data_IF_671828983478
#
_entry.id   IF_671828983478
#
_cell.length_a   1.000
_cell.length_b   1.000
_cell.length_c   1.000
_cell.angle_alpha   90.00
_cell.angle_beta   90.00
_cell.angle_gamma   90.00
#
_symmetry.space_group_name_H-M   'P 1'
#
loop_
_entity.id
_entity.type
_entity.pdbx_description
1 polymer ?
#
# COMPACT_ATOMS: atom_id res chain seq x y z
N UNK A 1 -56.54 -16.97 -71.30
CA UNK A 1 -55.24 -16.89 -70.18
C UNK A 1 -55.36 -15.82 -69.39
N UNK A 2 -55.82 -16.05 -68.21
CA UNK A 2 -56.06 -15.17 -67.27
C UNK A 2 -54.58 -15.18 -66.40
N UNK A 3 -53.92 -14.10 -66.18
CA UNK A 3 -53.10 -13.59 -65.31
C UNK A 3 -53.57 -13.42 -64.05
N UNK A 4 -53.45 -14.18 -62.67
CA UNK A 4 -53.92 -13.26 -61.65
C UNK A 4 -52.73 -12.54 -60.99
N UNK A 5 -52.42 -11.39 -59.89
CA UNK A 5 -51.40 -10.96 -59.67
C UNK A 5 -51.34 -11.58 -58.23
N UNK A 6 -50.38 -11.74 -57.51
CA UNK A 6 -49.68 -11.82 -56.73
C UNK A 6 -50.04 -10.64 -55.59
N UNK A 7 -50.96 -10.77 -54.27
CA UNK A 7 -50.84 -9.81 -53.04
C UNK A 7 -49.77 -10.06 -52.13
N UNK A 8 -48.31 -9.05 -52.18
CA UNK A 8 -47.59 -9.13 -51.40
C UNK A 8 -48.06 -8.78 -49.88
N UNK A 9 -47.59 -9.58 -48.78
CA UNK A 9 -48.42 -8.61 -47.71
C UNK A 9 -47.08 -8.25 -47.10
N UNK A 10 -46.58 -7.01 -46.78
CA UNK A 10 -46.00 -6.53 -46.23
C UNK A 10 -46.20 -6.38 -44.66
N UNK A 11 -45.21 -7.25 -43.69
CA UNK A 11 -45.27 -7.17 -42.40
C UNK A 11 -44.73 -5.50 -41.66
N UNK A 12 -45.64 -4.85 -41.59
CA UNK A 12 -45.01 -3.95 -40.70
C UNK A 12 -44.44 -3.90 -38.97
N UNK A 13 -43.52 -3.91 -38.97
CA UNK A 13 -43.23 -3.92 -38.05
C UNK A 13 -42.73 -2.62 -37.02
N UNK A 14 -43.68 -2.70 -36.39
CA UNK A 14 -44.07 -1.46 -35.26
C UNK A 14 -43.06 -1.63 -34.22
N UNK A 15 -41.97 -1.04 -34.10
CA UNK A 15 -40.78 -0.54 -33.40
C UNK A 15 -41.47 -0.08 -32.08
N UNK A 16 -41.51 -0.04 -31.21
CA UNK A 16 -42.23 0.03 -29.33
C UNK A 16 -40.60 0.97 -29.13
N UNK A 17 -40.39 1.64 -29.41
CA UNK A 17 -39.34 2.85 -28.95
C UNK A 17 -39.66 3.49 -27.64
N UNK A 18 -39.57 2.06 -26.05
CA UNK A 18 -39.57 2.45 -24.95
C UNK A 18 -39.04 3.65 -24.20
N UNK A 19 -39.27 4.62 -24.19
CA UNK A 19 -38.53 5.64 -23.69
C UNK A 19 -38.18 5.19 -22.09
N UNK A 20 -37.27 4.93 -22.04
CA UNK A 20 -36.52 4.70 -20.75
C UNK A 20 -36.24 6.04 -20.00
N UNK A 21 -37.17 6.39 -18.85
CA UNK A 21 -36.79 8.01 -18.40
C UNK A 21 -35.39 7.96 -17.76
N UNK A 22 -34.71 9.30 -18.74
CA UNK A 22 -34.00 9.51 -18.00
C UNK A 22 -33.99 10.17 -16.86
N UNK A 23 -33.55 9.85 -15.58
CA UNK A 23 -33.59 10.24 -14.66
C UNK A 23 -32.48 11.20 -14.42
N UNK A 24 -33.36 12.69 -14.86
CA UNK A 24 -32.12 13.88 -14.64
C UNK A 24 -31.30 13.72 -13.33
N UNK A 25 -30.28 13.42 -13.09
CA UNK A 25 -29.36 13.81 -12.11
C UNK A 25 -29.44 14.99 -11.82
N UNK A 26 -29.81 15.32 -10.45
CA UNK A 26 -30.34 16.42 -10.15
C UNK A 26 -28.94 17.29 -10.42
N UNK A 27 -28.78 18.74 -11.24
CA UNK A 27 -27.42 19.23 -11.49
C UNK A 27 -27.32 19.94 -10.06
N UNK A 28 -27.30 19.55 -8.65
CA UNK A 28 -27.00 20.46 -7.69
C UNK A 28 -25.98 21.18 -7.75
N UNK A 29 -26.23 22.65 -8.19
CA UNK A 29 -25.29 23.32 -7.96
C UNK A 29 -23.56 22.87 -7.97
N UNK A 30 -23.63 23.12 -9.23
CA UNK A 30 -22.05 23.37 -9.60
C UNK A 30 -21.37 23.99 -9.16
N UNK A 31 -20.79 24.10 -7.75
CA UNK A 31 -20.06 25.12 -6.36
C UNK A 31 -19.16 25.44 -7.71
N UNK A 32 -19.20 26.81 -7.50
CA UNK A 32 -17.94 27.70 -7.83
C UNK A 32 -16.62 27.88 -7.61
N UNK A 33 -15.70 26.28 -7.82
CA UNK A 33 -14.72 26.60 -6.90
C UNK A 33 -13.62 26.75 -7.17
N UNK A 34 -13.69 27.91 -7.95
CA UNK A 34 -12.73 29.06 -8.31
C UNK A 34 -11.83 29.73 -7.07
N UNK A 35 -13.52 30.25 -6.36
CA UNK A 35 -12.37 30.88 -5.51
C UNK A 35 -12.32 29.71 -3.99
N UNK A 36 -12.58 29.05 -4.00
CA UNK A 36 -12.25 27.86 -2.96
C UNK A 36 -10.25 26.83 -3.07
N UNK A 37 -9.95 27.23 -4.09
CA UNK A 37 -8.86 27.06 -4.41
C UNK A 37 -8.04 27.12 -3.50
N UNK A 38 -7.98 27.93 -1.93
CA UNK A 38 -6.99 27.97 -0.79
C UNK A 38 -8.25 27.53 -0.15
N UNK A 39 -9.32 26.73 0.40
CA UNK A 39 -10.55 25.74 1.38
C UNK A 39 -9.92 24.59 1.30
N UNK A 40 -8.97 23.99 2.11
CA UNK A 40 -8.62 22.44 2.22
C UNK A 40 -9.68 21.51 2.39
N UNK A 41 -10.60 22.49 3.55
CA UNK A 41 -11.73 21.84 3.73
C UNK A 41 -13.01 22.16 3.22
N UNK A 42 -12.88 22.53 1.66
CA UNK A 42 -14.13 21.89 0.94
C UNK A 42 -14.21 20.79 0.26
N UNK A 43 -14.81 19.51 0.87
CA UNK A 43 -14.55 18.07 0.19
C UNK A 43 -15.71 18.28 -1.03
N UNK A 44 -16.33 19.30 -1.75
CA UNK A 44 -16.84 19.38 -2.91
C UNK A 44 -15.85 19.64 -3.78
N UNK A 45 -14.73 20.59 -3.59
CA UNK A 45 -14.15 21.21 -4.16
C UNK A 45 -12.70 19.80 -4.58
N UNK A 46 -12.75 19.09 -4.27
CA UNK A 46 -11.36 17.82 -4.15
C UNK A 46 -11.63 17.81 -5.70
N UNK A 47 -10.55 17.67 -6.08
CA UNK A 47 -9.84 17.37 -7.44
C UNK A 47 -9.71 18.93 -8.33
N UNK A 48 -10.04 20.03 -7.64
CA UNK A 48 -10.10 21.20 -8.51
C UNK A 48 -8.83 22.46 -7.06
N UNK A 49 -8.81 22.07 -6.37
CA UNK A 49 -7.93 22.70 -5.09
C UNK A 49 -6.25 23.00 -5.41
N UNK A 50 -5.89 23.71 -4.78
CA UNK A 50 -4.24 23.59 -5.16
C UNK A 50 -3.88 23.31 -3.81
N UNK A 51 -4.02 22.42 -3.67
CA UNK A 51 -3.10 21.44 -2.23
C UNK A 51 -1.57 21.55 -2.53
N UNK A 52 -1.11 21.37 -3.53
CA UNK A 52 0.35 21.24 -3.97
C UNK A 52 1.18 22.64 -3.70
N UNK A 53 2.56 22.21 -2.84
CA UNK A 53 3.15 22.93 -2.22
C UNK A 53 4.04 23.53 -3.19
N UNK A 54 4.14 24.77 -2.77
CA UNK A 54 5.58 25.30 -4.01
C UNK A 54 6.76 24.69 -3.93
N UNK A 55 7.77 24.75 -5.39
CA UNK A 55 8.98 23.81 -5.48
C UNK A 55 9.65 24.29 -6.67
N UNK A 56 10.79 24.41 -6.28
CA UNK A 56 11.71 24.50 -7.43
C UNK A 56 12.14 23.22 -8.37
N UNK A 57 11.68 22.12 -8.24
CA UNK A 57 11.50 20.97 -9.02
C UNK A 57 10.13 20.98 -9.69
N UNK A 58 10.68 21.22 -11.05
CA UNK A 58 9.04 20.80 -12.19
C UNK A 58 8.66 19.74 -11.80
N UNK A 59 7.69 19.26 -11.88
CA UNK A 59 6.72 18.11 -12.10
C UNK A 59 7.49 17.10 -12.79
N UNK A 60 7.83 17.06 -14.40
CA UNK A 60 8.21 16.37 -15.22
C UNK A 60 9.70 16.09 -14.58
N UNK A 61 10.46 16.73 -13.48
CA UNK A 61 11.56 16.44 -13.15
C UNK A 61 11.49 15.31 -12.15
N UNK A 62 10.38 15.79 -10.70
CA UNK A 62 9.99 14.49 -9.80
C UNK A 62 9.27 13.66 -10.93
N UNK A 63 8.52 13.05 -11.43
CA UNK A 63 8.56 12.44 -12.37
C UNK A 63 9.66 11.33 -12.39
N UNK A 64 10.06 11.61 -12.94
CA UNK A 64 11.62 11.12 -14.16
C UNK A 64 12.29 10.79 -12.88
N UNK A 65 12.71 11.26 -11.87
CA UNK A 65 13.32 10.31 -10.29
C UNK A 65 12.91 9.79 -9.85
N UNK A 66 11.40 9.83 -9.19
CA UNK A 66 10.51 8.50 -9.02
C UNK A 66 10.59 7.54 -10.09
N UNK A 67 10.37 7.66 -11.32
CA UNK A 67 10.71 6.49 -12.30
C UNK A 67 11.65 5.97 -12.10
N UNK A 68 13.57 6.58 -12.12
CA UNK A 68 14.59 5.95 -11.59
C UNK A 68 14.72 5.34 -10.21
N UNK A 69 13.97 5.57 -9.03
CA UNK A 69 14.06 4.96 -8.25
C UNK A 69 12.83 3.67 -8.19
N UNK A 70 11.54 3.89 -8.88
CA UNK A 70 11.16 2.74 -9.21
C UNK A 70 11.60 1.69 -9.84
N UNK A 71 12.45 2.15 -10.80
CA UNK A 71 13.29 0.99 -11.54
C UNK A 71 14.07 0.49 -10.56
N UNK A 72 14.81 1.07 -9.82
CA UNK A 72 15.48 0.58 -9.05
C UNK A 72 15.14 -0.51 -7.78
N UNK A 73 14.07 -0.28 -7.75
CA UNK A 73 13.12 -1.00 -6.14
C UNK A 73 12.50 -2.40 -7.27
N UNK A 74 12.02 -1.83 -8.30
CA UNK A 74 11.22 -2.94 -8.75
C UNK A 74 12.57 -4.11 -9.02
N UNK A 75 13.97 -3.72 -9.39
CA UNK A 75 14.76 -4.53 -9.60
C UNK A 75 15.32 -5.44 -8.25
N UNK A 76 15.54 -4.80 -6.99
CA UNK A 76 15.83 -5.01 -5.65
C UNK A 76 15.09 -5.68 -4.92
N UNK A 77 13.65 -5.29 -5.06
CA UNK A 77 12.40 -6.02 -4.50
C UNK A 77 11.55 -7.16 -5.22
N UNK A 78 11.18 -8.31 -4.36
CA UNK A 78 10.25 -9.40 -5.31
C UNK A 78 8.75 -8.40 -5.21
N UNK A 79 8.40 -8.13 -6.16
CA UNK A 79 6.94 -8.42 -7.01
C UNK A 79 6.14 -9.07 -7.19
N UNK A 80 5.16 -8.66 -6.63
CA UNK A 80 3.95 -9.82 -6.83
C UNK A 80 3.57 -9.80 -8.20
N UNK A 81 3.10 -10.78 -8.65
CA UNK A 81 3.39 -11.47 -9.82
C UNK A 81 1.47 -11.41 -10.11
N UNK A 82 0.34 -11.96 -8.89
CA UNK A 82 -0.59 -12.98 -9.34
C UNK A 82 -1.71 -11.35 -9.56
N UNK A 83 -2.56 -11.85 -10.32
CA UNK A 83 -3.18 -10.53 -11.00
C UNK A 83 -4.81 -10.20 -10.45
N UNK A 84 -5.06 -11.09 -9.65
CA UNK A 84 -6.10 -10.76 -9.21
C UNK A 84 -5.87 -10.11 -7.36
N UNK A 85 -4.36 -10.19 -6.80
CA UNK A 85 -4.25 -8.85 -5.77
C UNK A 85 -3.18 -7.42 -6.49
N UNK A 86 -2.66 -7.19 -7.27
CA UNK A 86 -2.39 -6.82 -8.30
C UNK A 86 -3.43 -6.07 -8.85
N UNK A 87 -4.09 -6.34 -9.64
CA UNK A 87 -5.42 -5.40 -10.23
C UNK A 87 -6.68 -4.68 -9.39
N UNK A 88 -6.43 -6.19 -7.99
CA UNK A 88 -7.51 -5.45 -6.74
C UNK A 88 -7.04 -4.10 -6.28
N UNK A 89 -5.87 -4.34 -5.87
CA UNK A 89 -4.77 -2.96 -5.04
C UNK A 89 -4.87 -1.77 -6.29
N UNK A 90 -4.66 -1.99 -7.62
CA UNK A 90 -4.46 -0.78 -8.85
C UNK A 90 -5.88 -0.57 -8.50
N UNK A 91 -7.14 -1.19 -8.61
CA UNK A 91 -8.49 -0.53 -8.78
C UNK A 91 -8.95 0.12 -7.54
N UNK A 92 -8.33 -0.08 -6.35
CA UNK A 92 -8.86 0.51 -5.03
C UNK A 92 -8.07 2.05 -5.06
N UNK A 93 -6.82 2.02 -5.49
CA UNK A 93 -5.89 3.16 -5.75
C UNK A 93 -6.38 4.04 -6.76
N UNK A 94 -6.99 3.21 -7.73
CA UNK A 94 -6.97 4.64 -8.99
C UNK A 94 -8.53 5.19 -8.23
N UNK A 95 -9.31 4.35 -7.87
CA UNK A 95 -10.93 5.09 -6.98
C UNK A 95 -10.13 6.25 -6.30
N UNK A 96 -9.37 6.36 -5.41
CA UNK A 96 -8.70 7.04 -4.40
C UNK A 96 -8.15 8.18 -5.06
N UNK A 97 -7.38 8.24 -6.56
CA UNK A 97 -6.72 8.86 -7.09
C UNK A 97 -7.09 10.10 -7.69
N UNK A 98 -8.35 9.22 -8.39
CA UNK A 98 -9.66 9.94 -9.38
C UNK A 98 -10.53 10.95 -8.39
N UNK A 99 -10.57 10.34 -7.21
CA UNK A 99 -11.39 11.73 -6.23
C UNK A 99 -10.39 12.49 -5.73
N UNK A 100 -9.17 12.54 -6.04
CA UNK A 100 -8.34 13.17 -5.45
C UNK A 100 -7.56 14.50 -5.93
N UNK A 101 -6.60 15.21 -5.33
CA UNK A 101 -6.17 16.32 -5.81
C UNK A 101 -5.25 15.88 -6.49
N UNK A 102 -4.44 14.36 -6.75
CA UNK A 102 -3.55 14.75 -7.51
C UNK A 102 -3.47 15.20 -8.99
N UNK A 103 -1.96 15.38 -9.25
CA UNK A 103 -2.26 15.98 -10.98
C UNK A 103 -1.43 15.70 -11.65
N UNK A 104 -0.56 14.11 -11.03
CA UNK A 104 -0.01 13.11 -11.97
C UNK A 104 -0.40 11.64 -11.92
N UNK A 105 -0.24 10.68 -13.19
CA UNK A 105 -1.18 9.53 -12.89
C UNK A 105 -0.33 8.67 -11.80
N UNK A 106 -0.98 8.30 -10.40
CA UNK A 106 -0.71 7.30 -9.94
C UNK A 106 -0.10 5.88 -10.77
N UNK A 107 0.67 5.09 -9.78
CA UNK A 107 0.91 3.83 -10.69
C UNK A 107 1.42 2.84 -8.96
N UNK A 108 0.84 1.99 -8.74
CA UNK A 108 0.93 1.16 -7.19
C UNK A 108 1.60 -0.07 -7.67
N UNK A 109 2.19 -0.84 -6.59
CA UNK A 109 3.01 -1.75 -7.04
C UNK A 109 3.26 -2.36 -5.51
N UNK A 110 3.07 -4.08 -5.82
CA UNK A 110 2.52 -4.65 -4.38
C UNK A 110 3.86 -5.19 -4.48
N UNK A 111 5.11 -5.18 -3.12
CA UNK A 111 5.80 -6.10 -2.89
C UNK A 111 5.52 -7.34 -1.89
N UNK A 112 6.00 -8.44 -2.06
CA UNK A 112 5.92 -9.38 -1.72
C UNK A 112 7.02 -9.25 -0.25
N UNK A 113 6.51 -8.54 0.65
CA UNK A 113 7.05 -8.73 1.84
C UNK A 113 6.44 -8.48 3.34
N UNK A 114 6.29 -9.03 4.27
CA UNK A 114 5.43 -9.33 4.98
C UNK A 114 5.94 -8.36 6.53
N UNK A 115 6.29 -7.15 6.02
CA UNK A 115 6.26 -5.86 6.61
C UNK A 115 4.77 -5.28 6.45
N UNK A 116 4.63 -4.58 7.85
CA UNK A 116 3.16 -3.71 7.51
C UNK A 116 4.01 -2.37 7.39
N UNK A 117 4.00 -2.19 5.66
CA UNK A 117 4.14 -0.82 5.07
C UNK A 117 3.66 -0.69 4.01
N UNK A 118 3.64 0.65 3.29
CA UNK A 118 3.03 1.17 2.16
C UNK A 118 4.37 2.72 2.09
N UNK A 119 4.78 2.52 0.97
CA UNK A 119 5.38 4.25 1.02
C UNK A 119 5.33 4.86 -0.55
N UNK A 120 5.34 5.94 -0.54
CA UNK A 120 4.95 7.17 -1.70
C UNK A 120 6.54 7.47 -2.41
N UNK A 121 6.89 7.20 -3.61
CA UNK A 121 8.09 7.90 -4.30
C UNK A 121 7.47 9.17 -5.36
N UNK A 122 8.59 10.22 -5.45
CA UNK A 122 8.25 11.19 -6.41
C UNK A 122 7.62 10.90 -7.98
N UNK A 123 6.88 11.93 -8.03
CA UNK A 123 5.73 11.81 -9.19
C UNK A 123 4.44 10.40 -9.23
N UNK A 124 3.79 9.95 -8.00
CA UNK A 124 3.13 9.04 -8.28
C UNK A 124 3.39 7.59 -8.10
N UNK A 125 4.67 7.09 -7.82
CA UNK A 125 4.69 6.11 -7.64
C UNK A 125 4.29 5.70 -6.14
N UNK A 126 3.66 4.22 -5.86
CA UNK A 126 3.22 3.93 -4.63
C UNK A 126 3.38 2.33 -4.50
N UNK A 127 3.79 2.08 -3.61
CA UNK A 127 4.44 0.58 -3.11
C UNK A 127 3.04 0.10 -1.71
N UNK A 128 3.18 -0.93 -2.13
CA UNK A 128 2.58 -1.97 -0.73
C UNK A 128 2.84 -3.13 -0.78
N UNK A 129 3.36 -3.33 0.48
CA UNK A 129 3.34 -4.42 0.77
C UNK A 129 2.39 -5.58 1.30
N UNK A 130 2.71 -6.97 1.15
CA UNK A 130 1.80 -8.17 1.35
C UNK A 130 1.39 -8.14 2.92
N UNK A 131 2.32 -7.78 3.86
CA UNK A 131 1.93 -7.38 5.20
C UNK A 131 0.62 -6.78 5.81
N UNK A 132 1.00 -5.32 4.95
CA UNK A 132 -0.10 -4.43 4.89
C UNK A 132 -1.05 -5.08 4.25
N UNK A 133 -1.41 -5.35 2.88
CA UNK A 133 -2.33 -5.72 2.52
C UNK A 133 -3.42 -7.29 3.60
N UNK A 134 -2.18 -7.89 4.22
CA UNK A 134 -2.42 -8.81 5.27
C UNK A 134 -3.53 -8.43 6.41
N UNK A 135 -2.41 -7.35 6.83
CA UNK A 135 -2.50 -6.33 8.31
C UNK A 135 -4.30 -5.69 7.93
N UNK A 136 -4.54 -5.02 6.82
CA UNK A 136 -5.92 -4.76 6.89
C UNK A 136 -7.46 -5.69 6.97
N UNK A 137 -8.01 -5.19 7.59
CA UNK A 137 -8.79 -5.83 7.89
C UNK A 137 -10.54 -5.44 6.99
N UNK A 138 -10.35 -4.34 6.40
CA UNK A 138 -11.35 -4.70 5.30
C UNK A 138 -10.32 -3.75 3.99
N UNK A 139 -11.23 -3.54 3.15
CA UNK A 139 -11.27 -2.55 1.70
C UNK A 139 -10.57 -0.95 2.29
N UNK A 140 -11.80 -0.49 2.77
CA UNK A 140 -11.64 0.83 3.09
C UNK A 140 -10.09 0.93 4.01
N UNK A 141 -10.01 0.11 5.13
CA UNK A 141 -8.76 -0.21 5.62
C UNK A 141 -7.21 0.36 4.77
N UNK A 142 -7.32 -0.48 3.92
CA UNK A 142 -6.25 -0.18 2.62
C UNK A 142 -6.57 1.10 2.10
N UNK A 143 -7.96 1.37 1.56
CA UNK A 143 -8.41 2.34 1.17
C UNK A 143 -8.06 3.47 1.49
N UNK A 144 -8.22 3.74 2.88
CA UNK A 144 -7.27 4.92 3.86
C UNK A 144 -5.52 5.11 3.87
N UNK A 145 -5.02 4.02 3.83
CA UNK A 145 -3.43 3.80 3.49
C UNK A 145 -3.07 4.57 2.24
N UNK A 146 -3.17 4.19 1.31
CA UNK A 146 -3.74 4.63 0.00
C UNK A 146 -4.09 5.64 -0.43
N UNK A 147 -4.91 6.36 0.02
CA UNK A 147 -5.58 7.78 0.10
C UNK A 147 -4.08 9.24 1.30
N UNK A 148 -3.74 8.61 1.87
CA UNK A 148 -2.73 9.14 2.82
C UNK A 148 -1.23 9.09 1.82
N UNK A 149 -1.25 7.71 1.04
CA UNK A 149 -0.20 7.88 0.22
C UNK A 149 -0.17 9.42 -1.19
N UNK A 150 -1.43 8.95 -1.45
CA UNK A 150 -1.71 9.82 -2.60
C UNK A 150 -1.95 11.33 -2.16
N UNK A 151 -2.47 11.26 -0.93
CA UNK A 151 -2.15 12.68 -0.34
C UNK A 151 -1.31 13.21 -0.32
N UNK A 152 0.15 12.99 0.16
CA UNK A 152 1.69 12.75 -0.04
C UNK A 152 2.09 13.15 -1.71
N UNK A 153 1.68 12.85 -2.73
CA UNK A 153 1.72 12.69 -4.20
C UNK A 153 1.03 14.30 -4.12
N UNK A 154 -0.15 14.32 -3.95
CA UNK A 154 -0.90 15.61 -4.32
C UNK A 154 -0.20 16.96 -3.87
N UNK A 155 0.01 16.37 -2.49
CA UNK A 155 1.08 18.15 -1.91
C UNK A 155 1.83 18.13 -2.73
N UNK A 156 2.18 17.31 -3.28
CA UNK A 156 4.26 17.02 -3.77
C UNK A 156 5.09 17.45 -2.59
N UNK A 157 4.79 16.84 -1.16
CA UNK A 157 5.93 16.72 -0.13
C UNK A 157 7.41 16.78 -0.21
N UNK A 158 7.39 15.81 -1.57
CA UNK A 158 8.97 15.18 -1.41
C UNK A 158 9.86 16.68 -1.99
N UNK A 159 9.09 16.77 -3.41
CA UNK A 159 9.83 18.17 -4.05
C UNK A 159 9.61 19.54 -3.28
N UNK A 160 8.68 19.69 -2.52
CA UNK A 160 8.77 20.78 -1.74
C UNK A 160 9.89 20.79 -0.54
N UNK A 161 9.85 19.26 -0.05
CA UNK A 161 11.44 19.01 1.18
C UNK A 161 12.59 18.96 0.03
N UNK A 162 12.51 18.77 -0.89
CA UNK A 162 13.93 18.89 -1.56
C UNK A 162 14.28 20.24 -1.99
N UNK A 163 13.17 21.10 -2.17
CA UNK A 163 13.67 22.56 -2.56
C UNK A 163 14.20 23.08 -0.85
N UNK A 164 13.10 23.08 0.03
CA UNK A 164 13.65 23.37 1.57
C UNK A 164 15.21 23.04 1.41
N UNK A 165 15.71 21.96 1.26
CA UNK A 165 16.94 21.61 1.37
C UNK A 165 17.75 22.36 0.83
N UNK A 166 17.51 22.33 -0.43
CA UNK A 166 18.69 22.93 -2.30
C UNK A 166 18.76 24.10 -1.40
N UNK A 167 17.64 24.88 -0.92
CA UNK A 167 17.87 26.67 -0.66
C UNK A 167 18.47 26.74 0.99
N UNK A 168 18.35 25.65 1.63
CA UNK A 168 19.22 25.37 2.93
C UNK A 168 20.73 25.12 2.38
N UNK A 169 20.72 24.39 1.21
CA UNK A 169 22.24 24.11 1.11
C UNK A 169 23.31 25.74 0.46
N UNK A 170 22.17 26.24 -0.68
CA UNK A 170 22.53 27.54 -0.98
C UNK A 170 23.03 28.04 0.08
N UNK A 171 22.01 28.43 0.63
CA UNK A 171 21.82 29.82 2.03
C UNK A 171 23.22 29.30 3.08
N UNK A 172 23.95 28.05 3.10
CA UNK A 172 24.95 27.48 3.70
C UNK A 172 26.30 28.00 2.85
N UNK A 173 26.39 28.41 1.42
CA UNK A 173 27.53 28.40 0.72
C UNK A 173 28.02 29.13 1.23
N UNK A 174 27.97 30.71 1.76
CA UNK A 174 29.04 31.39 2.21
C UNK A 174 29.27 31.39 3.71
N UNK A 175 29.18 30.94 4.39
CA UNK A 175 29.51 29.96 5.68
C UNK A 175 30.80 29.15 5.24
N UNK A 176 30.49 27.92 4.08
CA UNK A 176 31.58 27.35 3.32
C UNK A 176 32.52 28.01 3.12
N UNK A 177 32.57 29.08 2.92
CA UNK A 177 33.79 29.55 2.59
C UNK A 177 34.66 30.47 3.81
N UNK A 178 34.39 29.97 5.08
CA UNK A 178 35.09 30.06 5.99
C UNK A 178 36.13 28.73 6.15
N UNK A 179 37.76 29.11 6.96
CA UNK A 179 38.40 27.88 6.79
C UNK A 179 37.69 27.36 8.06
N UNK A 180 36.81 27.65 8.65
CA UNK A 180 35.89 26.44 9.89
C UNK A 180 35.04 25.63 9.48
N UNK A 181 34.91 25.66 8.27
CA UNK A 181 33.48 24.82 7.93
C UNK A 181 33.88 23.61 6.61
N UNK A 182 35.11 23.53 6.28
CA UNK A 182 35.39 22.55 5.29
C UNK A 182 35.12 21.40 6.07
N UNK A 183 35.12 20.67 7.76
CA UNK A 183 34.80 19.59 7.96
C UNK A 183 33.52 19.16 8.12
N UNK A 184 32.78 20.25 8.48
CA UNK A 184 31.63 20.01 8.21
C UNK A 184 31.17 19.92 7.23
N UNK A 185 31.17 20.48 6.09
CA UNK A 185 30.84 20.38 4.93
C UNK A 185 31.67 18.55 3.93
N UNK A 186 32.45 18.20 4.81
CA UNK A 186 32.79 16.31 4.56
C UNK A 186 31.56 15.98 4.74
N UNK A 187 31.39 15.69 6.00
CA UNK A 187 30.85 15.26 7.21
C UNK A 187 29.31 15.06 5.93
N UNK A 188 28.68 16.24 5.55
CA UNK A 188 27.46 16.36 4.81
C UNK A 188 27.15 15.34 3.73
N UNK A 189 28.60 16.03 3.05
CA UNK A 189 28.84 15.01 1.69
C UNK A 189 28.91 13.66 1.80
N UNK A 190 29.44 13.07 2.83
CA UNK A 190 29.45 11.19 2.47
C UNK A 190 28.13 11.03 3.37
N UNK A 191 27.40 11.55 4.26
CA UNK A 191 25.94 11.35 4.09
C UNK A 191 25.17 10.93 3.30
N UNK A 192 25.09 11.81 1.92
CA UNK A 192 24.29 11.76 0.95
C UNK A 192 24.66 10.76 -0.21
N UNK A 193 25.95 10.24 -0.15
CA UNK A 193 26.23 9.36 -1.25
C UNK A 193 25.65 7.70 -1.21
N UNK A 194 25.23 7.49 0.28
CA UNK A 194 24.29 6.39 0.43
C UNK A 194 23.37 6.06 0.01
N UNK A 195 23.17 5.01 -0.89
CA UNK A 195 21.81 4.56 -1.39
C UNK A 195 20.79 5.39 -1.94
N UNK A 196 19.49 4.88 -1.64
CA UNK A 196 17.90 5.44 -1.94
C UNK A 196 18.22 5.98 -0.20
N UNK A 197 18.33 7.37 -0.39
CA UNK A 197 18.51 7.50 1.44
C UNK A 197 17.13 7.48 1.95
N UNK A 198 16.92 6.42 3.00
CA UNK A 198 15.81 6.52 3.43
C UNK A 198 15.16 7.88 4.28
N UNK A 199 15.99 9.11 4.25
CA UNK A 199 15.27 10.26 4.31
C UNK A 199 14.25 10.67 3.49
N UNK A 200 14.49 10.22 1.98
CA UNK A 200 13.14 10.55 1.54
C UNK A 200 11.69 10.38 1.21
N UNK A 201 11.76 8.83 2.41
CA UNK A 201 10.62 8.21 2.95
C UNK A 201 9.64 8.91 4.09
N UNK A 202 10.97 10.11 4.62
CA UNK A 202 10.35 10.42 6.18
C UNK A 202 9.53 12.19 5.71
N UNK A 203 8.35 12.63 6.21
CA UNK A 203 8.00 13.58 5.87
C UNK A 203 7.83 14.32 7.23
N UNK A 204 7.83 15.81 7.53
CA UNK A 204 7.28 16.63 9.01
C UNK A 204 6.30 16.53 8.89
N UNK A 205 5.71 16.37 10.29
CA UNK A 205 4.80 15.90 10.98
C UNK A 205 3.66 16.93 10.63
N UNK A 206 4.12 18.27 9.97
CA UNK A 206 2.77 19.11 8.92
C UNK A 206 2.95 18.51 7.78
N UNK A 207 3.39 17.55 7.38
CA UNK A 207 3.04 17.01 6.26
C UNK A 207 2.55 15.71 6.48
N UNK A 208 2.32 15.27 7.26
CA UNK A 208 1.74 14.12 7.84
C UNK A 208 0.19 14.58 8.28
N UNK A 209 0.02 15.51 8.98
CA UNK A 209 -0.82 15.95 9.32
C UNK A 209 -1.98 16.37 8.04
N UNK A 210 -1.27 16.84 7.22
CA UNK A 210 -1.70 17.55 5.86
C UNK A 210 -2.72 16.32 4.78
N UNK A 211 -1.68 14.94 5.03
CA UNK A 211 -1.50 14.14 4.04
C UNK A 211 -2.59 13.24 4.95
N UNK A 212 -2.83 12.99 6.13
CA UNK A 212 -3.78 12.48 7.31
C UNK A 212 -5.68 13.13 6.44
N UNK A 213 -5.33 14.55 6.73
CA UNK A 213 -6.40 15.69 6.21
C UNK A 213 -7.29 15.54 4.92
N UNK A 214 -6.35 15.67 3.90
CA UNK A 214 -6.67 15.10 2.41
C UNK A 214 -6.88 13.82 2.47
N UNK A 215 -6.40 13.22 3.20
CA UNK A 215 -6.69 11.57 3.10
C UNK A 215 -8.05 11.23 3.45
N UNK A 216 -8.47 11.46 4.20
CA UNK A 216 -9.44 11.32 4.65
C UNK A 216 -10.74 11.87 4.02
N UNK A 217 -10.65 12.99 3.70
CA UNK A 217 -11.22 13.45 2.29
C UNK A 217 -11.05 12.67 1.17
N UNK A 218 -10.45 12.36 0.86
CA UNK A 218 -10.12 11.37 -0.47
C UNK A 218 -10.89 10.18 -0.92
N UNK A 219 -10.63 9.37 0.98
CA UNK A 219 -11.38 7.85 1.65
C UNK A 219 -13.26 8.70 1.39
N UNK A 220 -13.37 9.54 1.60
CA UNK A 220 -14.80 10.03 1.76
C UNK A 220 -15.35 10.14 -0.02
N UNK A 221 -14.54 11.15 -0.39
CA UNK A 221 -15.11 11.44 -1.62
C UNK A 221 -15.13 9.89 -2.67
N UNK A 222 -13.93 8.75 -2.20
CA UNK A 222 -14.18 7.61 -3.21
C UNK A 222 -15.23 6.81 -2.64
N UNK A 223 -15.99 6.98 -1.36
CA UNK A 223 -16.80 5.99 -0.97
C UNK A 223 -16.52 5.30 -0.09
N UNK A 224 -15.36 5.59 0.77
CA UNK A 224 -15.19 4.84 1.70
C UNK A 224 -15.35 5.49 2.76
N UNK A 225 -15.60 4.45 4.18
CA UNK A 225 -15.81 4.75 5.48
C UNK A 225 -14.41 5.79 5.88
N UNK A 226 -14.64 6.48 6.60
CA UNK A 226 -13.67 7.39 6.69
C UNK A 226 -13.05 6.87 8.18
N UNK A 227 -13.63 6.02 9.13
CA UNK A 227 -14.10 5.75 10.15
C UNK A 227 -12.73 4.16 10.24
N UNK A 228 -12.34 3.82 9.01
CA UNK A 228 -11.35 2.35 8.63
C UNK A 228 -10.09 2.89 8.93
N UNK A 229 -9.68 4.21 8.68
CA UNK A 229 -8.31 4.81 8.91
C UNK A 229 -8.23 4.89 10.05
N UNK A 230 -8.89 5.58 11.18
CA UNK A 230 -8.73 5.25 12.87
C UNK A 230 -8.40 3.94 13.10
N UNK A 231 -9.34 3.09 12.64
CA UNK A 231 -9.22 1.04 12.71
C UNK A 231 -7.65 0.98 12.34
N UNK A 232 -6.98 1.23 11.06
CA UNK A 232 -5.99 0.43 11.15
C UNK A 232 -4.81 1.24 11.67
N UNK A 233 -4.93 2.54 12.49
CA UNK A 233 -4.21 2.85 13.00
C UNK A 233 -3.90 2.16 14.25
N UNK A 234 -5.38 2.23 15.18
CA UNK A 234 -5.52 1.14 15.98
C UNK A 234 -5.46 -0.11 15.85
N UNK A 235 -5.24 -0.90 15.25
CA UNK A 235 -4.50 -2.20 14.89
C UNK A 235 -3.30 -2.21 14.94
N UNK A 236 -2.53 -1.33 13.56
CA UNK A 236 -0.95 -0.96 13.93
C UNK A 236 -0.19 -0.99 15.25
N UNK A 237 -0.74 0.36 15.82
CA UNK A 237 -0.36 0.51 17.56
C UNK A 237 -0.50 -0.71 17.96
N UNK A 238 -1.68 -1.46 17.93
CA UNK A 238 -2.03 -2.82 18.50
C UNK A 238 -0.84 -3.95 18.80
N UNK A 239 -0.67 -4.21 17.53
CA UNK A 239 0.38 -5.04 16.74
C UNK A 239 1.91 -4.97 17.36
N UNK A 240 2.11 -3.38 17.39
CA UNK A 240 3.63 -2.71 18.13
C UNK A 240 3.59 -3.38 19.61
N UNK A 241 2.60 -2.74 20.04
CA UNK A 241 2.46 -3.29 21.45
C UNK A 241 2.70 -4.53 21.47
N UNK A 242 2.33 -5.67 20.99
CA UNK A 242 2.31 -6.98 21.36
C UNK A 242 3.93 -7.57 20.77
N UNK A 243 4.37 -7.33 19.81
CA UNK A 243 5.99 -7.36 19.33
C UNK A 243 6.94 -6.23 19.46
N UNK A 244 7.10 -5.74 20.76
CA UNK A 244 7.88 -4.89 21.20
C UNK A 244 9.58 -5.20 20.68
N UNK A 245 10.03 -4.78 19.38
CA UNK A 245 11.38 -4.43 18.95
C UNK A 245 10.87 -5.19 17.37
N UNK A 246 9.94 -5.31 16.96
CA UNK A 246 9.66 -5.07 15.51
C UNK A 246 8.01 -3.79 14.87
N UNK A 247 9.08 -2.77 15.08
CA UNK A 247 8.17 -1.44 14.78
C UNK A 247 7.74 -1.84 13.15
N UNK A 248 6.59 -1.71 13.08
CA UNK A 248 6.15 -1.65 11.58
C UNK A 248 7.02 -1.04 11.07
N UNK A 249 7.35 -1.24 9.89
CA UNK A 249 7.64 0.19 9.00
C UNK A 249 7.51 1.41 8.73
N UNK A 250 6.39 1.25 8.18
CA UNK A 250 5.18 2.15 8.10
C UNK A 250 5.21 3.27 9.27
N UNK A 251 5.47 3.48 10.70
CA UNK A 251 5.67 3.57 11.72
C UNK A 251 6.82 4.72 11.93
N UNK A 252 7.70 3.78 11.44
CA UNK A 252 9.33 4.78 10.84
C UNK A 252 9.31 6.07 10.08
N UNK A 253 8.27 5.72 9.15
CA UNK A 253 8.08 6.70 7.98
C UNK A 253 7.14 7.74 8.35
N UNK A 254 5.74 6.68 8.58
CA UNK A 254 4.61 7.92 9.39
C UNK A 254 4.55 7.47 10.49
N UNK A 255 5.08 8.25 12.15
CA UNK A 255 4.79 7.99 12.83
C UNK A 255 3.35 8.51 13.38
N UNK A 256 2.37 7.29 14.05
CA UNK A 256 0.96 7.86 14.40
C UNK A 256 1.39 8.69 15.61
N UNK A 257 0.85 9.77 16.00
CA UNK A 257 1.25 10.14 17.00
C UNK A 257 -0.41 10.09 17.92
N UNK A 258 -0.66 10.80 19.17
CA UNK A 258 -2.04 11.03 19.59
C UNK A 258 -2.67 11.99 19.08
N UNK A 259 -1.70 13.20 18.79
CA UNK A 259 -2.29 14.49 17.65
C UNK A 259 -2.79 14.04 16.60
N UNK A 260 -2.99 13.62 15.56
CA UNK A 260 -2.89 12.64 14.64
C UNK A 260 -4.15 11.96 15.11
N UNK A 261 -4.37 11.31 15.66
CA UNK A 261 -5.54 10.52 15.72
C UNK A 261 -6.84 11.55 16.17
N UNK A 262 -6.45 12.54 16.91
CA UNK A 262 -7.41 13.29 17.56
C UNK A 262 -7.80 14.22 16.67
N UNK A 263 -6.67 14.51 15.65
CA UNK A 263 -7.72 15.59 14.59
C UNK A 263 -8.25 14.65 13.81
N UNK A 264 -7.55 13.67 13.10
CA UNK A 264 -8.48 13.08 12.13
C UNK A 264 -10.17 12.37 12.94
N UNK A 265 -10.58 12.35 13.91
CA UNK A 265 -11.74 12.10 14.76
C UNK A 265 -12.50 13.56 14.59
N UNK A 266 -11.87 14.63 14.96
CA UNK A 266 -12.45 16.34 14.82
C UNK A 266 -12.87 16.20 13.29
N UNK A 267 -11.66 15.80 12.48
CA UNK A 267 -12.45 16.29 10.78
C UNK A 267 -13.18 15.50 10.13
N UNK A 268 -13.28 13.78 11.21
CA UNK A 268 -14.35 13.12 10.07
C UNK A 268 -15.95 12.99 10.64
N UNK A 269 -15.80 14.31 12.18
CA UNK A 269 -17.07 14.59 12.81
C UNK A 269 -17.20 15.83 12.53
N UNK A 270 -16.81 16.86 11.80
CA UNK A 270 -17.09 18.47 12.18
C UNK A 270 -16.64 18.89 10.37
N UNK A 271 -15.99 17.84 9.14
CA UNK A 271 -15.59 18.47 8.35
C UNK A 271 -16.25 17.66 6.90
N UNK A 272 -16.16 16.48 7.31
CA UNK A 272 -16.96 14.95 6.50
C UNK A 272 -18.00 15.11 6.53
N UNK A 273 -19.16 15.49 5.30
CA UNK A 273 -20.29 15.26 5.52
C UNK A 273 -21.17 13.67 5.61
N UNK A 274 -21.91 13.66 6.21
CA UNK A 274 -22.20 12.41 6.34
C UNK A 274 -23.10 11.58 5.26
N UNK A 275 -22.63 10.50 4.92
CA UNK A 275 -23.57 9.68 3.81
C UNK A 275 -23.94 8.56 4.48
N UNK A 276 -25.42 8.58 3.41
CA UNK A 276 -26.26 7.07 4.22
C UNK A 276 -25.43 5.62 4.23
N UNK A 277 -24.47 6.23 2.92
CA UNK A 277 -23.88 4.03 2.97
C UNK A 277 -22.11 4.73 2.83
N UNK A 278 -21.59 3.43 3.32
CA UNK A 278 -20.26 4.10 3.06
C UNK A 278 -19.31 2.01 2.43
N UNK A 279 -18.43 2.41 1.59
CA UNK A 279 -17.66 1.08 1.71
C UNK A 279 -17.45 0.66 2.47
N UNK A 280 -17.41 -0.12 2.98
CA UNK A 280 -16.18 -0.96 4.39
C UNK A 280 -15.19 -1.62 3.53
N UNK A 281 -15.87 -3.00 2.93
CA UNK A 281 -15.57 -4.28 2.18
C UNK A 281 -16.40 -4.57 1.09
N UNK A 282 -15.72 -5.55 -0.46
CA UNK A 282 -16.29 -6.10 -1.38
C UNK A 282 -15.74 -7.55 -1.05
N UNK A 283 -16.13 -8.53 -2.04
CA UNK A 283 -16.41 -10.28 -1.93
C UNK A 283 -14.98 -10.19 -2.64
N UNK A 284 -14.27 -8.61 -3.48
CA UNK A 284 -12.97 -9.36 -4.14
C UNK A 284 -11.96 -8.74 -2.91
N UNK A 285 -12.59 -7.88 -1.85
CA UNK A 285 -11.07 -7.94 -0.85
C UNK A 285 -11.04 -9.20 -0.30
N UNK A 286 -12.08 -9.93 -0.06
CA UNK A 286 -12.16 -11.37 1.01
C UNK A 286 -11.65 -12.16 -0.29
N UNK A 287 -11.80 -12.74 -1.67
CA UNK A 287 -11.03 -13.31 -2.35
C UNK A 287 -9.33 -12.98 -2.63
N UNK A 288 -8.73 -11.51 -2.25
CA UNK A 288 -7.46 -11.41 -1.82
C UNK A 288 -6.78 -11.77 -0.71
N UNK A 289 -7.70 -11.59 0.71
CA UNK A 289 -7.07 -11.89 1.71
C UNK A 289 -7.14 -13.57 1.53
N UNK A 290 -7.78 -14.45 1.14
CA UNK A 290 -7.78 -15.93 0.93
C UNK A 290 -6.54 -16.41 -0.14
N UNK A 291 -6.70 -15.54 -0.91
CA UNK A 291 -5.22 -15.84 -1.99
C UNK A 291 -3.91 -15.62 -1.41
N UNK A 292 -4.11 -14.45 0.03
CA UNK A 292 -2.44 -14.07 0.22
C UNK A 292 -2.42 -15.08 1.37
N UNK A 293 -3.15 -15.36 1.82
CA UNK A 293 -3.40 -16.65 2.99
C UNK A 293 -2.44 -18.24 2.34
N UNK A 294 -2.80 -17.89 0.89
CA UNK A 294 -2.56 -19.45 0.52
C UNK A 294 -1.36 -19.38 0.16
N UNK A 295 -0.65 -18.12 -0.58
CA UNK A 295 0.82 -17.88 -0.34
C UNK A 295 1.42 -18.11 0.46
N UNK A 296 1.29 -17.50 1.43
CA UNK A 296 1.84 -17.06 2.47
C UNK A 296 2.40 -18.57 3.29
N UNK A 297 0.98 -19.27 3.23
CA UNK A 297 0.78 -20.75 3.38
C UNK A 297 1.85 -21.47 2.84
N UNK A 298 1.83 -21.52 1.49
CA UNK A 298 2.81 -22.20 1.19
C UNK A 298 4.36 -21.72 1.23
N UNK A 299 4.50 -21.17 1.27
CA UNK A 299 5.97 -20.10 1.58
C UNK A 299 6.62 -20.96 2.84
N UNK A 300 5.39 -20.63 4.08
CA UNK A 300 5.69 -21.46 5.72
C UNK A 300 6.09 -23.00 5.30
N UNK A 301 4.97 -23.46 4.06
CA UNK A 301 5.17 -25.02 3.93
C UNK A 301 6.76 -25.28 3.29
N UNK A 302 7.66 -24.72 2.09
CA UNK A 302 8.57 -24.53 1.47
C UNK A 302 9.63 -24.24 2.43
N UNK A 303 10.01 -23.25 3.22
CA UNK A 303 10.65 -23.11 4.89
C UNK A 303 10.88 -24.14 5.32
N UNK A 304 9.65 -24.85 5.73
CA UNK A 304 9.57 -26.20 6.40
C UNK A 304 10.07 -27.39 5.88
N UNK A 305 10.19 -27.35 4.84
CA UNK A 305 10.27 -28.66 3.52
C UNK A 305 12.09 -28.63 3.92
N UNK A 306 12.85 -27.12 3.44
CA UNK A 306 14.05 -27.45 2.93
C UNK A 306 14.58 -27.49 4.68
N UNK A 307 13.88 -27.25 5.79
CA UNK A 307 14.90 -27.67 6.88
C UNK A 307 14.52 -28.84 7.75
N UNK A 308 13.96 -30.03 7.10
CA UNK A 308 13.77 -31.22 7.35
C UNK A 308 14.92 -31.91 7.59
N UNK A 309 15.70 -32.52 8.60
CA UNK A 309 16.82 -33.88 7.75
C UNK A 309 16.22 -34.71 6.96
N UNK A 310 16.93 -34.60 6.44
CA UNK A 310 16.60 -35.85 5.25
C UNK A 310 17.38 -36.92 5.39
N UNK A 311 16.84 -38.67 6.20
CA UNK A 311 16.73 -39.32 6.24
C UNK A 311 17.93 -39.93 5.01
N UNK A 312 18.85 -40.36 4.75
CA UNK A 312 19.59 -40.20 3.90
C UNK A 312 19.70 -42.28 4.21
N UNK A 313 18.58 -42.75 3.22
CA UNK A 313 18.04 -44.31 2.86
C UNK A 313 19.68 -44.08 2.78
N UNK A 314 20.33 -45.41 3.81
CA UNK A 314 21.47 -46.41 3.55
C UNK A 314 20.98 -47.44 2.75
N UNK A 315 22.06 -47.11 1.99
CA UNK A 315 21.29 -48.28 0.54
C UNK A 315 22.37 -49.52 1.27
N UNK A 316 21.73 -50.89 0.96
CA UNK A 316 22.58 -52.11 1.81
C UNK A 316 23.43 -52.16 0.92
N UNK A 317 24.70 -52.22 1.61
CA UNK A 317 25.86 -52.89 0.86
C UNK A 317 25.70 -53.91 0.64
N UNK A 318 25.93 -54.58 -0.94
CA UNK A 318 25.81 -56.04 -1.11
C UNK A 318 27.08 -56.65 -0.77
N UNK A 319 26.66 -57.73 0.31
CA UNK A 319 27.80 -58.45 0.97
C UNK A 319 28.31 -59.13 0.05
N UNK A 320 29.68 -59.77 0.30
CA UNK A 320 30.47 -60.87 0.20
C UNK A 320 30.59 -61.47 1.26
N UNK A 321 30.87 -63.04 1.06
CA UNK A 321 30.45 -64.26 2.66
C UNK A 321 32.00 -64.43 2.57
N UNK A 322 32.34 -64.08 3.92
CA UNK A 322 33.98 -64.53 4.76
C UNK A 322 32.84 -65.40 6.11
N UNK A 323 33.38 -66.98 6.31
CA UNK A 323 33.46 -67.38 7.13
C UNK A 323 33.58 -67.14 8.39
N UNK A 324 33.14 -67.99 9.41
CA UNK A 324 33.83 -68.34 10.46
C UNK A 324 34.37 -67.38 11.51
N UNK A 325 33.52 -67.62 12.70
CA UNK A 325 33.58 -69.00 13.90
C UNK A 325 32.90 -68.46 15.20
N UNK A 326 32.37 -69.49 16.04
CA UNK A 326 32.20 -69.10 16.98
C UNK A 326 32.70 -68.69 18.24
N UNK A 327 31.88 -67.95 19.33
CA UNK A 327 32.04 -67.51 20.63
C UNK A 327 30.63 -67.11 21.45
N UNK A 328 30.51 -67.66 22.58
CA UNK A 328 29.29 -67.63 23.54
C UNK A 328 29.54 -66.42 24.48
N UNK A 329 28.53 -65.88 24.28
CA UNK A 329 29.11 -64.90 25.83
C UNK A 329 27.23 -64.17 25.76
N UNK A 330 26.49 -64.83 26.86
CA UNK A 330 25.34 -64.42 27.91
C UNK A 330 24.90 -63.13 27.72
N UNK A 331 23.32 -63.09 27.82
CA UNK A 331 22.55 -61.93 28.21
C UNK A 331 22.45 -61.33 29.08
N UNK A 332 22.02 -59.83 29.09
CA UNK A 332 21.75 -59.26 30.24
C UNK A 332 20.25 -58.24 29.86
N UNK A 333 19.17 -59.20 29.86
CA UNK A 333 18.06 -58.00 29.97
C UNK A 333 17.96 -57.29 30.88
N UNK A 334 17.35 -55.95 29.98
CA UNK A 334 17.10 -54.54 30.04
C UNK A 334 16.58 -53.82 29.33
N UNK A 335 15.52 -54.15 28.67
CA UNK A 335 15.12 -52.97 27.73
C UNK A 335 13.27 -52.75 27.35
N UNK A 336 13.19 -52.35 28.90
CA UNK A 336 11.59 -51.61 28.49
C UNK A 336 11.46 -50.41 28.17
N UNK A 337 10.54 -50.01 27.10
CA UNK A 337 10.35 -48.76 26.21
C UNK A 337 9.85 -48.07 27.80
N UNK A 338 9.95 -46.40 27.99
CA UNK A 338 9.27 -45.37 29.15
C UNK A 338 7.96 -45.29 29.03
N UNK A 339 6.94 -45.38 29.86
CA UNK A 339 5.49 -44.98 30.09
C UNK A 339 5.67 -44.14 30.53
N UNK A 340 4.68 -43.08 29.81
CA UNK A 340 4.19 -41.41 30.10
C UNK A 340 3.22 -42.22 31.47
N UNK A 341 3.70 -41.33 32.58
CA UNK A 341 3.01 -41.04 33.54
C UNK A 341 1.88 -39.48 33.01
N UNK A 342 0.62 -39.40 32.96
CA UNK A 342 -0.33 -38.29 32.98
C UNK A 342 -0.04 -37.66 34.66
N UNK A 343 0.12 -36.62 34.88
CA UNK A 343 -0.04 -35.93 35.97
C UNK A 343 -1.35 -35.53 35.87
N UNK A 344 -1.54 -35.60 37.08
CA UNK A 344 -3.32 -34.79 37.61
C UNK A 344 -3.20 -33.41 38.32
#
# INVERSE_FOLDING_TARGET
MRKTPLISWGMLAVLVCAAVPVVAANTTDVKNCADASNKMDDVYCIGQRRVAHRSIISVQKEIAVGKKYAEQIDRSSKLVKDPVITEFVNRVEQNVAENSDAKVPITVRVIDSPEINSFTLPGGFIYVNTGLLHAAGSEAQLAGVLAHETAHVACRHWASDMTKQTLLQYAMIPLMLTPLSYPVYLGISEGMNFGIPLAFLKFSRNDEQQADFLGLQYMWKAGYDPNAYLAMFAKIITEQRRNPGSVPSIFMDHPPTQDRIIKAEEEIKNILPKRPEYLVSTSEFQNVQDRLNTLLGRMKMTKNAGNKPTLLKREPKSGQPTNTSSGQGQGTENDKPPVLRRRN
#
